data_IF_287819642688
#
_entry.id   IF_287819642688
#
_cell.length_a   1.000
_cell.length_b   1.000
_cell.length_c   1.000
_cell.angle_alpha   90.00
_cell.angle_beta   90.00
_cell.angle_gamma   90.00
#
_symmetry.space_group_name_H-M   'P 1'
#
loop_
_entity.id
_entity.type
_entity.pdbx_description
1 polymer ?
#
# COMPACT_ATOMS: atom_id res chain seq x y z
N UNK A 1 13.32 -8.25 -0.44
CA UNK A 1 14.05 -7.72 0.94
C UNK A 1 13.03 -6.10 1.39
N UNK A 2 12.57 -5.36 1.06
CA UNK A 2 11.32 -4.23 1.75
C UNK A 2 10.45 -5.33 1.81
N UNK A 3 9.86 -6.23 0.76
CA UNK A 3 8.73 -7.38 1.27
C UNK A 3 8.68 -8.37 2.73
N UNK A 4 10.06 -8.95 2.66
CA UNK A 4 10.79 -9.44 3.46
C UNK A 4 10.79 -8.42 5.03
N UNK A 5 10.88 -7.23 4.55
CA UNK A 5 11.21 -6.44 6.00
C UNK A 5 10.02 -6.26 6.84
N UNK A 6 8.53 -6.05 5.52
CA UNK A 6 7.26 -6.08 6.30
C UNK A 6 6.23 -7.06 6.53
N UNK A 7 6.85 -8.39 6.72
CA UNK A 7 6.74 -10.06 7.20
C UNK A 7 7.45 -10.12 8.65
N UNK A 8 8.73 -9.40 8.32
CA UNK A 8 9.59 -9.89 9.51
C UNK A 8 9.04 -9.34 11.15
N UNK A 9 9.33 -9.90 12.28
CA UNK A 9 8.58 -9.99 13.81
C UNK A 9 9.81 -8.49 14.48
N UNK A 10 9.16 -7.68 15.12
CA UNK A 10 10.22 -6.85 15.33
C UNK A 10 10.85 -6.85 16.28
N UNK A 11 11.07 -8.33 16.88
CA UNK A 11 12.17 -8.84 17.74
C UNK A 11 13.58 -9.33 16.55
N UNK A 12 13.25 -9.35 15.59
CA UNK A 12 14.15 -9.73 14.19
C UNK A 12 15.47 -8.64 14.14
N UNK A 13 16.46 -9.02 14.61
CA UNK A 13 17.62 -8.07 14.41
C UNK A 13 18.36 -8.26 12.34
N UNK A 14 18.88 -7.14 11.88
CA UNK A 14 19.92 -6.80 10.59
C UNK A 14 20.85 -7.98 11.13
N UNK A 15 20.58 -9.39 11.04
CA UNK A 15 22.07 -10.03 11.17
C UNK A 15 21.87 -11.04 9.70
N UNK A 16 22.90 -11.50 9.28
CA UNK A 16 23.23 -12.27 7.82
C UNK A 16 22.36 -12.95 7.40
N UNK A 17 21.80 -14.04 8.28
CA UNK A 17 20.47 -14.74 8.21
C UNK A 17 19.33 -14.43 7.62
N UNK A 18 19.05 -12.97 8.31
CA UNK A 18 17.84 -12.06 8.28
C UNK A 18 17.96 -11.88 7.07
N UNK A 19 19.36 -10.84 6.49
CA UNK A 19 19.59 -9.89 5.38
C UNK A 19 18.99 -11.33 4.13
N UNK A 20 19.47 -12.18 4.14
CA UNK A 20 19.75 -13.57 3.17
C UNK A 20 18.04 -13.68 2.85
N UNK A 21 17.24 -13.84 4.09
CA UNK A 21 15.96 -14.05 4.20
C UNK A 21 15.27 -13.36 3.28
N UNK A 22 15.16 -12.17 4.09
CA UNK A 22 14.31 -10.80 3.37
C UNK A 22 14.59 -10.42 1.79
N UNK A 23 15.96 -10.77 1.67
CA UNK A 23 16.35 -10.69 0.21
C UNK A 23 15.84 -11.41 -0.58
N UNK A 24 15.69 -12.80 -0.44
CA UNK A 24 15.61 -14.12 -0.98
C UNK A 24 16.16 -14.47 -1.68
N UNK A 25 17.73 -14.41 -1.50
CA UNK A 25 19.07 -14.75 -1.75
C UNK A 25 19.63 -15.34 -1.02
N UNK A 26 20.67 -16.14 -1.64
CA UNK A 26 21.83 -16.79 -0.85
C UNK A 26 23.08 -16.56 -0.97
N UNK A 27 23.22 -14.77 -2.05
CA UNK A 27 24.11 -14.29 -1.65
C UNK A 27 24.18 -13.37 -0.90
N UNK A 28 24.99 -12.97 0.04
CA UNK A 28 25.36 -12.84 1.48
C UNK A 28 25.87 -10.84 0.68
N UNK A 29 26.67 -10.88 -0.60
CA UNK A 29 27.11 -9.37 -0.73
C UNK A 29 25.76 -8.83 -1.31
N UNK A 30 25.11 -9.34 -2.16
CA UNK A 30 23.85 -9.33 -2.69
C UNK A 30 22.47 -8.62 -1.86
N UNK A 31 22.81 -9.46 -0.82
CA UNK A 31 21.62 -8.70 0.14
C UNK A 31 22.17 -7.64 0.85
N UNK A 32 23.42 -7.43 1.20
CA UNK A 32 23.96 -6.19 1.46
C UNK A 32 23.61 -4.79 0.73
N UNK A 33 24.28 -4.98 -0.84
CA UNK A 33 24.01 -4.59 -1.59
C UNK A 33 22.71 -3.89 -1.74
N UNK A 34 21.66 -4.66 -1.84
CA UNK A 34 20.10 -3.97 -1.78
C UNK A 34 19.58 -2.93 -0.19
N UNK A 35 20.33 -3.57 1.22
CA UNK A 35 20.13 -3.22 1.96
C UNK A 35 20.16 -1.44 1.83
N UNK A 36 21.78 -1.30 1.28
CA UNK A 36 22.48 -0.01 1.71
C UNK A 36 22.13 0.87 0.29
N UNK A 37 21.63 0.03 -0.94
CA UNK A 37 20.32 0.71 -1.86
C UNK A 37 19.25 1.20 -1.38
N UNK A 38 18.36 0.85 -0.48
CA UNK A 38 17.14 0.75 -0.13
C UNK A 38 17.47 1.87 0.97
N UNK A 39 18.75 1.94 2.13
CA UNK A 39 18.95 3.27 3.01
C UNK A 39 19.34 4.05 2.06
N UNK A 40 19.65 4.24 1.30
CA UNK A 40 19.97 5.37 0.15
C UNK A 40 18.95 5.75 -0.67
N UNK A 41 18.13 4.61 -0.37
CA UNK A 41 16.82 5.92 -1.53
C UNK A 41 15.40 6.32 0.11
N UNK A 42 16.11 6.52 1.37
CA UNK A 42 15.28 6.97 2.90
C UNK A 42 14.26 5.73 2.58
N UNK A 43 14.33 4.47 1.90
CA UNK A 43 13.37 3.60 2.16
C UNK A 43 13.46 2.81 3.58
N UNK A 44 14.48 2.46 4.35
CA UNK A 44 14.39 2.15 5.68
C UNK A 44 15.86 2.85 6.21
N UNK A 45 15.33 2.80 7.02
CA UNK A 45 16.22 3.31 8.43
C UNK A 45 16.90 2.65 9.32
N UNK A 46 17.77 2.25 10.08
CA UNK A 46 18.31 1.39 11.17
C UNK A 46 18.23 2.44 12.54
N UNK A 47 17.61 1.66 13.89
CA UNK A 47 17.61 2.24 14.62
C UNK A 47 18.49 1.38 15.93
N UNK A 48 19.44 1.92 16.85
CA UNK A 48 20.06 1.42 17.60
C UNK A 48 18.77 0.56 18.72
N UNK A 49 18.08 1.40 19.08
CA UNK A 49 16.45 0.74 20.24
C UNK A 49 15.70 0.69 19.21
N UNK A 50 15.42 -0.65 19.01
CA UNK A 50 13.58 -0.99 18.33
C UNK A 50 12.75 -0.37 19.58
N UNK A 51 12.48 0.36 18.86
CA UNK A 51 11.08 1.20 19.69
C UNK A 51 9.88 0.26 18.69
N UNK A 52 10.07 -0.93 19.14
CA UNK A 52 8.67 -2.18 18.64
C UNK A 52 7.41 -1.69 19.41
N UNK A 53 6.30 -1.38 19.09
CA UNK A 53 4.78 -1.27 19.16
C UNK A 53 4.80 -2.55 18.58
N UNK A 54 4.28 -4.28 18.94
CA UNK A 54 3.65 -4.89 18.67
C UNK A 54 2.08 -4.07 17.98
N UNK A 55 2.23 -3.86 16.71
CA UNK A 55 1.08 -3.27 16.27
C UNK A 55 0.01 -4.87 15.51
N UNK A 56 -0.47 -5.23 16.26
CA UNK A 56 -1.49 -6.69 16.21
C UNK A 56 -2.74 -6.04 15.96
N UNK A 57 -2.35 -5.47 14.76
CA UNK A 57 -3.44 -4.74 13.85
C UNK A 57 -4.48 -5.69 13.35
N UNK A 58 -5.51 -6.02 13.88
CA UNK A 58 -6.77 -6.41 13.68
C UNK A 58 -7.72 -5.88 12.62
N UNK A 59 -8.07 -7.07 12.35
CA UNK A 59 -8.89 -6.24 10.46
C UNK A 59 -9.98 -4.78 11.41
N UNK A 60 -10.40 -5.22 12.68
CA UNK A 60 -11.24 -4.03 13.28
C UNK A 60 -10.82 -2.95 13.05
N UNK A 61 -9.71 -2.93 12.64
CA UNK A 61 -8.67 -1.43 13.13
C UNK A 61 -8.33 -0.92 12.06
N UNK A 62 -8.86 -1.49 10.45
CA UNK A 62 -8.69 -1.11 9.25
C UNK A 62 -9.11 -0.08 8.72
N UNK A 63 -10.56 0.07 9.60
CA UNK A 63 -11.29 1.37 9.00
C UNK A 63 -10.85 2.91 9.97
N UNK A 64 -10.12 2.86 11.16
CA UNK A 64 -9.01 3.60 11.28
C UNK A 64 -8.07 4.16 10.96
N UNK A 65 -7.56 2.96 10.66
CA UNK A 65 -6.11 3.10 9.32
C UNK A 65 -6.82 3.96 7.96
N UNK A 66 -8.11 3.84 7.09
CA UNK A 66 -8.25 3.78 6.43
C UNK A 66 -8.49 5.85 6.69
N UNK A 67 -9.42 6.30 7.71
CA UNK A 67 -9.64 7.16 7.89
C UNK A 67 -8.37 8.33 7.61
N UNK A 68 -7.15 8.01 8.57
CA UNK A 68 -6.40 8.58 8.74
C UNK A 68 -5.33 9.10 7.25
N UNK A 69 -5.86 8.38 6.12
CA UNK A 69 -5.17 8.34 4.74
C UNK A 69 -6.00 9.10 3.73
N UNK A 70 -7.49 9.21 4.36
CA UNK A 70 -8.01 10.90 3.54
C UNK A 70 -8.30 12.08 3.83
N UNK A 71 -7.95 13.23 3.90
CA UNK A 71 -8.68 14.34 4.18
C UNK A 71 -9.89 14.64 4.92
N UNK A 72 -10.24 13.72 4.17
CA UNK A 72 -11.92 13.77 4.66
C UNK A 72 -12.57 13.11 5.17
N UNK A 73 -11.74 11.61 5.76
CA UNK A 73 -11.43 10.45 6.90
C UNK A 73 -12.40 9.57 5.66
N UNK A 74 -12.31 9.37 4.42
CA UNK A 74 -12.97 8.78 4.00
C UNK A 74 -12.22 8.22 2.97
N UNK A 75 -12.14 6.66 3.21
CA UNK A 75 -11.23 5.47 2.02
C UNK A 75 -12.24 4.41 2.21
N UNK A 76 -11.60 3.28 1.32
CA UNK A 76 -12.06 1.55 1.33
C UNK A 76 -11.41 1.21 1.02
N UNK A 77 -10.82 0.14 1.12
CA UNK A 77 -10.04 -1.19 0.40
C UNK A 77 -10.71 -2.36 -0.02
N UNK A 78 -10.88 -2.30 -1.47
CA UNK A 78 -11.50 -3.83 -2.40
C UNK A 78 -10.45 -4.79 -3.01
N UNK A 79 -11.41 -4.99 -3.52
CA UNK A 79 -10.72 -6.66 -4.10
C UNK A 79 -10.62 -6.29 -5.55
N UNK A 80 -10.18 -7.19 -6.34
CA UNK A 80 -10.20 -6.91 -7.99
C UNK A 80 -11.33 -6.92 -8.66
N UNK A 81 -12.61 -7.73 -7.72
CA UNK A 81 -13.54 -7.34 -8.18
C UNK A 81 -14.69 -6.79 -7.77
N UNK A 82 -13.93 -5.70 -7.01
CA UNK A 82 -14.75 -4.62 -6.58
C UNK A 82 -15.37 -4.91 -5.00
N UNK A 83 -15.46 -6.37 -3.94
CA UNK A 83 -16.16 -6.37 -2.90
C UNK A 83 -14.85 -5.65 -1.76
N UNK A 84 -15.74 -4.37 -1.30
CA UNK A 84 -14.57 -4.10 -0.05
C UNK A 84 -15.17 -4.41 1.16
N UNK A 85 -13.94 -4.57 1.39
CA UNK A 85 -13.93 -5.56 3.15
C UNK A 85 -13.51 -4.60 4.19
N UNK A 86 -12.88 -3.38 3.93
CA UNK A 86 -12.77 -2.62 5.01
C UNK A 86 -13.80 -0.97 4.45
N UNK A 87 -13.97 0.08 5.03
CA UNK A 87 -14.81 1.46 4.75
C UNK A 87 -14.41 1.81 5.77
N UNK A 88 -14.01 2.98 5.71
CA UNK A 88 -14.12 4.58 6.70
C UNK A 88 -14.67 5.75 5.86
N UNK A 89 -15.85 5.78 6.41
CA UNK A 89 -16.51 7.46 6.36
C UNK A 89 -17.71 7.32 5.00
N UNK A 90 -17.63 6.23 4.68
CA UNK A 90 -18.79 6.15 3.58
C UNK A 90 -19.97 5.29 3.93
N UNK A 91 -21.23 6.02 3.64
CA UNK A 91 -22.52 5.16 3.80
C UNK A 91 -22.36 3.40 3.10
N UNK A 92 -22.80 2.62 3.93
CA UNK A 92 -22.75 1.33 3.27
C UNK A 92 -23.28 1.31 1.79
N UNK A 93 -24.27 1.83 1.30
CA UNK A 93 -24.94 1.75 -0.24
C UNK A 93 -23.60 2.26 -0.89
N UNK A 94 -22.76 3.49 -0.63
CA UNK A 94 -21.82 4.28 -1.18
C UNK A 94 -20.78 3.37 -1.46
N UNK A 95 -20.35 2.77 -0.17
CA UNK A 95 -18.92 1.94 -0.46
C UNK A 95 -19.15 0.31 -1.37
N UNK A 96 -19.91 0.21 -1.56
CA UNK A 96 -20.74 -0.96 -2.27
C UNK A 96 -20.48 -0.50 -3.78
N UNK A 97 -21.26 0.84 -3.88
CA UNK A 97 -20.69 0.91 -5.75
C UNK A 97 -19.46 1.75 -6.19
N UNK A 98 -18.85 1.99 -4.40
CA UNK A 98 -17.48 2.48 -5.14
C UNK A 98 -16.26 1.85 -5.10
N UNK A 99 -16.89 0.35 -4.21
CA UNK A 99 -15.89 -0.86 -4.86
C UNK A 99 -15.82 -1.49 -5.82
N UNK A 100 -17.12 -1.23 -6.51
CA UNK A 100 -17.89 -1.79 -7.75
C UNK A 100 -16.60 -1.02 -9.19
N UNK A 101 -17.07 0.21 -8.77
CA UNK A 101 -16.44 1.29 -9.42
C UNK A 101 -14.81 1.06 -9.58
N UNK A 102 -14.17 0.95 -8.21
CA UNK A 102 -13.03 0.76 -8.11
C UNK A 102 -12.14 -0.16 -8.99
N UNK A 103 -12.94 -1.50 -9.53
CA UNK A 103 -12.52 -2.61 -10.08
C UNK A 103 -12.46 -2.37 -11.72
N UNK A 104 -13.52 -1.46 -12.09
CA UNK A 104 -13.45 -0.98 -13.51
C UNK A 104 -12.45 -0.11 -13.76
N UNK A 105 -12.52 0.86 -12.80
CA UNK A 105 -10.98 1.54 -12.65
C UNK A 105 -10.13 0.99 -13.31
N UNK A 106 -9.46 -0.08 -11.99
CA UNK A 106 -8.27 -0.63 -12.37
C UNK A 106 -8.30 -1.69 -13.85
N UNK A 107 -9.21 -1.66 -14.01
CA UNK A 107 -9.12 -2.63 -15.43
C UNK A 107 -9.10 -1.62 -16.23
N UNK A 108 -9.22 -0.93 -16.36
CA UNK A 108 -9.52 0.58 -17.69
C UNK A 108 -7.84 1.31 -17.74
N UNK A 109 -7.02 0.70 -16.14
CA UNK A 109 -5.53 1.32 -16.14
C UNK A 109 -5.04 0.26 -16.75
N UNK A 110 -5.47 -1.16 -16.67
CA UNK A 110 -4.49 -1.85 -17.00
C UNK A 110 -4.29 -2.27 -18.56
N UNK A 111 -5.59 -2.35 -19.44
CA UNK A 111 -6.20 -2.13 -20.48
C UNK A 111 -5.38 -1.14 -21.05
N UNK A 112 -5.18 -0.13 -20.45
CA UNK A 112 -4.34 1.01 -21.23
C UNK A 112 -3.15 1.35 -21.00
N UNK A 113 -2.64 0.34 -19.81
CA UNK A 113 -1.15 0.71 -19.17
C UNK A 113 0.13 1.05 -20.39
N UNK A 114 0.17 0.19 -21.12
CA UNK A 114 1.20 0.46 -22.37
C UNK A 114 1.44 1.50 -22.99
N UNK A 115 0.03 2.29 -23.46
CA UNK A 115 -0.24 3.83 -23.61
C UNK A 115 0.07 4.59 -22.56
N UNK A 116 -0.54 4.58 -21.55
CA UNK A 116 0.26 5.59 -20.12
C UNK A 116 1.44 5.54 -20.06
N UNK A 117 2.05 4.53 -20.01
CA UNK A 117 3.54 4.32 -19.40
C UNK A 117 4.53 5.09 -21.09
N UNK A 118 3.87 4.22 -21.73
CA UNK A 118 5.41 3.67 -23.23
C UNK A 118 5.13 5.89 -24.25
N UNK A 119 3.54 5.73 -24.45
CA UNK A 119 3.60 7.00 -25.39
C UNK A 119 3.39 8.28 -24.25
N UNK A 120 2.92 8.34 -22.81
CA UNK A 120 2.68 9.51 -21.92
C UNK A 120 3.81 9.67 -21.35
N UNK A 121 4.56 9.00 -21.20
CA UNK A 121 5.52 8.55 -20.13
C UNK A 121 4.87 8.74 -18.53
N UNK A 122 3.93 8.97 -18.25
CA UNK A 122 3.00 8.30 -17.16
C UNK A 122 3.55 7.14 -16.40
N UNK A 123 3.96 7.24 -15.02
CA UNK A 123 4.56 5.94 -14.20
C UNK A 123 3.83 5.85 -13.24
N UNK A 124 2.55 6.47 -13.27
CA UNK A 124 1.80 6.23 -11.65
C UNK A 124 1.09 5.73 -11.67
N UNK A 125 0.68 4.45 -11.41
CA UNK A 125 -0.75 4.26 -11.38
C UNK A 125 -2.25 4.14 -10.70
N UNK A 126 -2.01 5.03 -10.25
CA UNK A 126 -3.17 5.90 -9.56
C UNK A 126 -4.10 6.72 -10.29
N UNK A 127 -5.24 6.10 -10.58
CA UNK A 127 -6.52 6.77 -11.26
C UNK A 127 -7.06 8.21 -10.31
N UNK A 128 -7.46 9.04 -10.61
CA UNK A 128 -8.68 9.96 -10.06
C UNK A 128 -9.73 10.73 -10.74
N UNK A 129 -10.71 11.30 -10.00
CA UNK A 129 -11.43 12.78 -9.95
C UNK A 129 -10.74 13.56 -9.48
N UNK A 130 -11.24 14.55 -10.18
CA UNK A 130 -10.52 15.83 -9.62
C UNK A 130 -11.79 16.87 -10.42
N UNK A 131 -11.93 17.87 -9.51
CA UNK A 131 -12.46 19.13 -9.52
C UNK A 131 -11.80 19.91 -10.72
N UNK A 132 -12.58 21.45 -11.21
CA UNK A 132 -12.09 21.61 -12.40
C UNK A 132 -10.92 22.55 -12.03
N UNK A 133 -10.17 22.75 -10.58
CA UNK A 133 -9.29 23.70 -9.69
C UNK A 133 -8.18 22.37 -10.00
N UNK A 134 -8.33 21.30 -10.41
CA UNK A 134 -7.28 19.84 -10.29
C UNK A 134 -6.95 19.44 -9.06
N UNK A 135 -8.10 20.27 -7.96
CA UNK A 135 -8.15 19.09 -6.99
C UNK A 135 -8.73 17.73 -6.66
N UNK A 136 -8.65 16.40 -5.91
CA UNK A 136 -8.57 15.55 -6.13
C UNK A 136 -9.74 15.36 -5.02
N UNK A 137 -10.92 14.19 -6.02
CA UNK A 137 -12.45 14.35 -5.14
C UNK A 137 -12.34 12.76 -4.39
N UNK A 138 -11.30 12.12 -5.69
CA UNK A 138 -11.58 10.47 -5.45
C UNK A 138 -10.26 9.97 -6.13
N UNK A 139 -9.75 9.19 -5.19
CA UNK A 139 -8.93 8.62 -6.09
C UNK A 139 -8.75 6.64 -5.36
N UNK A 140 -8.05 6.28 -6.66
CA UNK A 140 -7.94 4.64 -6.86
C UNK A 140 -6.56 4.70 -6.79
N UNK A 141 -6.49 3.87 -5.75
CA UNK A 141 -4.72 3.42 -5.91
C UNK A 141 -4.72 2.23 -5.92
N UNK A 142 -4.31 1.21 -7.04
CA UNK A 142 -3.69 -0.02 -7.45
C UNK A 142 -2.88 -0.74 -6.43
N UNK A 143 -3.21 -1.34 -5.18
CA UNK A 143 -1.97 -2.26 -4.38
C UNK A 143 -1.97 -3.73 -4.76
N UNK A 144 -0.78 -4.12 -4.47
CA UNK A 144 -0.26 -5.54 -4.33
C UNK A 144 0.36 -6.01 -3.28
N UNK A 145 -0.64 -7.27 -2.56
CA UNK A 145 0.05 -7.74 -1.58
C UNK A 145 0.18 -9.07 -1.83
N UNK A 146 1.83 -9.45 -2.04
CA UNK A 146 2.11 -10.51 -2.86
C UNK A 146 1.42 -11.05 -4.64
N UNK A 147 0.57 -11.67 -4.32
CA UNK A 147 -0.47 -12.14 -5.86
C UNK A 147 -1.46 -11.42 -5.41
N UNK A 148 -1.98 -10.89 -4.46
CA UNK A 148 -3.64 -10.74 -4.26
C UNK A 148 -3.27 -9.26 -4.59
N UNK A 149 -3.88 -8.80 -6.01
CA UNK A 149 -4.51 -7.51 -5.92
C UNK A 149 -5.54 -6.94 -5.44
N UNK A 150 -5.39 -5.39 -4.74
CA UNK A 150 -5.95 -4.49 -3.93
C UNK A 150 -6.31 -3.19 -5.01
N UNK A 151 -7.60 -2.39 -4.26
CA UNK A 151 -7.33 -1.23 -4.95
C UNK A 151 -8.09 -0.25 -3.24
N UNK A 152 -7.21 0.48 -2.70
CA UNK A 152 -7.27 1.59 -1.75
C UNK A 152 -7.81 2.86 -2.81
N UNK A 153 -8.94 3.00 -1.66
CA UNK A 153 -9.86 4.20 -2.83
C UNK A 153 -10.26 5.27 -1.42
N UNK A 154 -9.38 6.49 -2.22
CA UNK A 154 -9.31 7.22 -0.87
C UNK A 154 -10.04 8.92 -1.51
N UNK A 155 -11.12 8.86 -0.59
CA UNK A 155 -11.96 10.35 -1.08
C UNK A 155 -11.30 11.53 -0.55
N UNK A 156 -11.01 12.65 -0.76
CA UNK A 156 -10.70 14.25 -0.62
C UNK A 156 -8.87 13.81 -0.74
N UNK A 157 -8.28 14.44 -0.75
CA UNK A 157 -6.73 14.67 -0.57
C UNK A 157 -5.86 13.51 0.15
N UNK A 158 -5.32 12.87 -0.79
CA UNK A 158 -5.11 11.48 -0.15
C UNK A 158 -3.14 11.68 0.84
N UNK A 159 -3.10 11.43 1.86
CA UNK A 159 -2.35 11.14 2.57
C UNK A 159 -1.68 10.20 3.07
N UNK A 160 -0.61 9.62 1.67
CA UNK A 160 0.19 8.20 1.80
C UNK A 160 1.42 8.57 2.47
N UNK A 161 1.63 9.56 2.76
CA UNK A 161 3.23 9.94 3.22
C UNK A 161 3.29 9.41 4.97
N UNK A 162 2.53 9.02 5.32
CA UNK A 162 2.67 8.76 7.33
C UNK A 162 2.61 7.28 7.44
N UNK A 163 2.98 7.11 8.84
CA UNK A 163 2.89 6.05 9.32
C UNK A 163 1.67 4.69 8.91
N UNK A 164 0.59 5.51 9.35
CA UNK A 164 -1.03 4.85 8.66
C UNK A 164 -0.78 4.22 7.59
N UNK A 165 -0.59 4.45 6.14
CA UNK A 165 0.00 3.50 5.34
C UNK A 165 0.83 2.75 5.07
N UNK A 166 1.95 2.55 6.02
CA UNK A 166 2.97 1.60 6.02
C UNK A 166 2.41 0.24 6.83
N UNK A 167 1.67 1.16 8.01
CA UNK A 167 0.65 0.13 8.90
C UNK A 167 -0.17 -0.81 8.25
N UNK A 168 -1.17 -0.32 6.88
CA UNK A 168 -1.98 -0.94 6.50
C UNK A 168 -1.15 -1.58 5.22
N UNK A 169 -0.29 -1.36 4.68
CA UNK A 169 0.45 -2.30 3.75
C UNK A 169 1.02 -3.77 4.66
N UNK A 170 1.97 -3.44 5.89
CA UNK A 170 2.18 -4.17 6.74
C UNK A 170 0.87 -5.34 7.18
N UNK A 171 -0.46 -5.06 7.19
CA UNK A 171 -1.93 -6.08 7.86
C UNK A 171 -2.16 -6.73 6.20
N UNK A 172 -1.89 -6.06 5.20
CA UNK A 172 -2.12 -6.56 3.98
C UNK A 172 -0.51 -7.63 3.27
N UNK A 173 0.45 -7.32 3.65
CA UNK A 173 1.51 -8.38 3.57
C UNK A 173 1.12 -9.14 4.79
N UNK A 174 1.28 -9.21 5.98
CA UNK A 174 0.41 -10.09 6.73
C UNK A 174 -0.20 -11.10 6.45
N UNK A 175 -1.63 -10.66 5.67
CA UNK A 175 -2.68 -11.19 5.19
C UNK A 175 -2.62 -11.74 4.11
N UNK A 176 -1.91 -11.62 3.04
CA UNK A 176 -1.78 -12.11 1.77
C UNK A 176 -0.30 -12.72 1.22
N UNK A 177 0.35 -12.96 2.04
CA UNK A 177 1.68 -13.31 1.78
C UNK A 177 2.44 -14.38 2.22
#
# INVERSE_FOLDING_TARGET
MLHGLLRASGDETASTDNLLAWAETDDADSALNLLYRLQRLEFLYGDEQPVYQESSMTDDQLPELLAQLSSVGKALLADANGLYFANAGFHHETAEEVGLMSSEVAALGEKHQLLVKNNLNIHHNAWGICDPSGQTELTFFPLYAGKVKLVLVVAGMPDLNKEAFVSLIKVLCNRYA
#
